data_IF_640810593726
#
_entry.id   IF_640810593726
#
_cell.length_a   1.000
_cell.length_b   1.000
_cell.length_c   1.000
_cell.angle_alpha   90.00
_cell.angle_beta   90.00
_cell.angle_gamma   90.00
#
_symmetry.space_group_name_H-M   'P 1'
#
loop_
_entity.id
_entity.type
_entity.pdbx_description
1 polymer ?
#
# COMPACT_ATOMS: atom_id res chain seq x y z
N UNK A 1 -6.52 9.72 -1.49
CA UNK A 1 -6.44 8.68 -2.53
C UNK A 1 -5.72 7.35 -2.13
N UNK A 2 -6.38 6.34 -2.62
CA UNK A 2 -5.86 5.08 -2.03
C UNK A 2 -5.20 4.08 -3.01
N UNK A 3 -4.20 3.55 -2.86
CA UNK A 3 -3.38 2.23 -3.88
C UNK A 3 -3.34 0.74 -2.96
N UNK A 4 -2.69 0.28 -3.79
CA UNK A 4 -1.89 -1.31 -3.63
C UNK A 4 -1.10 -1.45 -3.96
N UNK A 5 0.11 -1.63 -3.50
CA UNK A 5 1.58 -2.00 -3.97
C UNK A 5 2.28 -3.44 -3.11
N UNK A 6 3.14 -3.72 -3.82
CA UNK A 6 4.13 -4.21 -3.21
C UNK A 6 4.92 -4.15 -2.24
N UNK A 7 5.12 -4.94 -1.07
CA UNK A 7 5.90 -4.43 0.05
C UNK A 7 7.26 -3.97 -0.07
N UNK A 8 8.18 -3.75 -1.00
CA UNK A 8 9.10 -3.25 -1.61
C UNK A 8 8.57 -1.35 -1.75
N UNK A 9 7.12 -1.17 -2.30
CA UNK A 9 6.94 0.08 -2.82
C UNK A 9 6.67 0.85 -1.75
N UNK A 10 6.34 -0.18 -0.36
CA UNK A 10 5.54 0.53 1.26
C UNK A 10 6.54 1.84 1.38
N UNK A 11 7.71 1.78 1.23
CA UNK A 11 8.53 2.66 1.79
C UNK A 11 8.95 4.04 1.13
N UNK A 12 8.55 3.83 -0.91
CA UNK A 12 8.59 4.61 -1.69
C UNK A 12 7.43 5.36 -1.02
N UNK A 13 6.18 4.92 -1.31
CA UNK A 13 4.96 5.66 -1.20
C UNK A 13 5.06 6.38 0.37
N UNK A 14 5.04 5.78 1.39
CA UNK A 14 5.49 6.56 2.87
C UNK A 14 6.04 7.55 2.57
N UNK A 15 7.17 8.21 1.79
CA UNK A 15 7.50 9.31 1.78
C UNK A 15 6.72 10.54 1.02
N UNK A 16 6.17 9.92 0.38
CA UNK A 16 4.94 11.06 -0.20
C UNK A 16 3.75 11.52 0.94
N UNK A 17 3.40 10.73 1.75
CA UNK A 17 2.60 10.85 2.85
C UNK A 17 1.54 10.24 2.68
N UNK A 18 1.61 8.56 2.39
CA UNK A 18 1.22 7.65 2.19
C UNK A 18 0.60 7.01 3.50
N UNK A 19 -0.01 6.30 4.11
CA UNK A 19 -0.32 5.63 5.48
C UNK A 19 -0.50 4.02 5.40
N UNK A 20 -0.01 3.40 5.37
CA UNK A 20 -0.20 1.56 5.13
C UNK A 20 -1.31 1.59 6.28
N UNK A 21 -2.45 1.10 5.68
CA UNK A 21 -3.84 0.47 6.02
C UNK A 21 -4.04 -0.37 6.49
N UNK A 22 -3.34 -1.45 5.24
CA UNK A 22 -3.44 -3.37 5.98
C UNK A 22 -2.72 -3.40 4.74
N UNK A 23 -3.10 -4.88 4.75
CA UNK A 23 -2.71 -6.02 3.88
C UNK A 23 -4.13 -6.76 2.87
N UNK A 24 -3.58 -6.25 2.04
CA UNK A 24 -4.68 -6.62 0.77
C UNK A 24 -4.17 -8.45 0.78
N UNK A 25 -5.30 -9.35 1.73
CA UNK A 25 -5.07 -11.10 1.15
C UNK A 25 -5.30 -11.58 -0.08
N UNK A 26 -5.84 -10.74 -1.26
CA UNK A 26 -5.95 -11.01 -2.42
C UNK A 26 -4.44 -11.67 -3.30
N UNK A 27 -4.63 -12.95 -2.83
CA UNK A 27 -3.50 -14.27 -3.27
C UNK A 27 -3.13 -14.15 -4.58
N UNK A 28 -3.43 -13.29 -5.33
CA UNK A 28 -3.29 -14.10 -6.75
C UNK A 28 -1.28 -14.09 -7.17
N UNK A 29 -1.22 -15.45 -7.30
CA UNK A 29 0.13 -15.54 -7.72
C UNK A 29 1.31 -15.34 -6.74
N UNK A 30 0.74 -15.39 -5.66
CA UNK A 30 1.30 -15.59 -4.18
C UNK A 30 2.24 -14.31 -3.61
N UNK A 31 2.00 -13.23 -4.28
CA UNK A 31 2.06 -11.74 -4.00
C UNK A 31 1.13 -11.14 -3.17
N UNK A 32 2.00 -11.05 -1.99
CA UNK A 32 0.98 -10.18 -0.79
C UNK A 32 1.36 -8.39 -1.71
N UNK A 33 -0.10 -7.83 -1.07
CA UNK A 33 -0.47 -6.59 -1.61
C UNK A 33 -0.65 -5.51 -0.39
N UNK A 34 -0.26 -4.69 -0.40
CA UNK A 34 -0.34 -3.43 1.17
C UNK A 34 -1.05 -1.91 0.31
N UNK A 35 -2.25 -2.39 1.12
CA UNK A 35 -3.32 -1.35 1.26
C UNK A 35 -2.42 0.40 1.69
N UNK A 36 -2.23 1.17 0.85
CA UNK A 36 -2.18 2.46 1.40
C UNK A 36 -3.19 3.55 1.32
N UNK A 37 -3.46 4.40 1.80
CA UNK A 37 -4.12 5.82 1.77
C UNK A 37 -3.18 7.13 2.49
N UNK A 38 -3.66 7.67 1.21
CA UNK A 38 -3.28 9.20 1.06
C UNK A 38 -4.70 10.01 1.75
N UNK A 39 -4.71 11.06 2.74
CA UNK A 39 -5.19 12.00 3.36
C UNK A 39 -5.06 13.12 2.60
N UNK A 40 -5.49 13.99 2.15
CA UNK A 40 -5.71 15.42 2.08
C UNK A 40 -6.43 16.08 2.87
N UNK A 41 -6.29 17.04 4.16
CA UNK A 41 -6.52 18.01 4.49
C UNK A 41 -6.39 18.94 4.40
#
# INVERSE_FOLDING_TARGET
>A
VSLACKDKLVHYYAKFGFVLNGISASEHGGVQWNDMILRFD
#
